data_IF_411486949067
#
_entry.id   IF_411486949067
#
_cell.length_a   1.000
_cell.length_b   1.000
_cell.length_c   1.000
_cell.angle_alpha   90.00
_cell.angle_beta   90.00
_cell.angle_gamma   90.00
#
_symmetry.space_group_name_H-M   'P 1'
#
loop_
_entity.id
_entity.type
_entity.pdbx_description
1 polymer ?
#
# COMPACT_ATOMS: atom_id res chain seq x y z
N UNK A 1 23.60 -5.76 -15.13
CA UNK A 1 22.96 -4.69 -14.27
C UNK A 1 21.87 -4.53 -15.04
N UNK A 2 21.09 -4.79 -15.24
CA UNK A 2 19.63 -4.19 -15.66
C UNK A 2 18.03 -3.85 -14.63
N UNK A 3 18.43 -4.41 -13.15
CA UNK A 3 17.27 -3.71 -11.97
C UNK A 3 16.68 -2.66 -12.03
N UNK A 4 17.25 -1.62 -12.43
CA UNK A 4 17.26 -0.51 -12.25
C UNK A 4 16.39 0.29 -13.39
N UNK A 5 15.61 -0.18 -14.68
CA UNK A 5 14.61 -0.30 -15.45
C UNK A 5 13.35 -0.11 -15.15
N UNK A 6 13.25 -1.39 -14.51
CA UNK A 6 11.46 -2.13 -14.23
C UNK A 6 11.37 -1.61 -12.77
N UNK A 7 12.16 -1.24 -12.06
CA UNK A 7 11.13 -0.65 -10.64
C UNK A 7 10.85 0.40 -10.71
N UNK A 8 10.26 1.56 -11.95
CA UNK A 8 9.60 2.87 -12.25
C UNK A 8 8.63 3.08 -11.42
N UNK A 9 9.07 3.64 -10.50
CA UNK A 9 7.73 4.52 -9.58
C UNK A 9 6.52 4.57 -10.30
N UNK A 10 5.48 4.63 -10.18
CA UNK A 10 4.16 5.15 -10.77
C UNK A 10 3.12 5.73 -9.85
N UNK A 11 2.40 6.43 -9.97
CA UNK A 11 0.71 6.45 -9.52
C UNK A 11 0.15 5.47 -9.35
N UNK A 12 -0.46 4.62 -8.73
CA UNK A 12 -1.74 3.92 -8.66
C UNK A 12 -3.18 3.92 -8.32
N UNK A 13 -3.28 5.14 -7.84
CA UNK A 13 -4.73 5.57 -7.09
C UNK A 13 -4.32 6.84 -6.36
N UNK A 14 -5.98 7.27 -6.39
CA UNK A 14 -6.13 8.54 -5.57
C UNK A 14 -7.32 8.31 -4.62
N UNK A 15 -7.19 8.83 -3.55
CA UNK A 15 -7.75 9.08 -1.84
C UNK A 15 -8.28 10.20 -1.72
N UNK A 16 -9.31 10.19 -0.99
CA UNK A 16 -9.29 11.30 0.54
C UNK A 16 -9.15 10.81 1.79
N UNK A 17 -8.55 9.83 1.98
CA UNK A 17 -8.43 9.19 3.09
C UNK A 17 -6.96 9.43 3.11
N UNK A 18 -6.97 10.38 4.47
CA UNK A 18 -5.07 10.62 4.49
C UNK A 18 -4.29 9.48 4.99
N UNK A 19 -2.88 9.76 5.24
CA UNK A 19 -2.13 8.37 5.49
C UNK A 19 -2.12 7.77 6.65
N UNK A 20 -2.79 8.33 7.70
CA UNK A 20 -2.57 8.15 9.22
C UNK A 20 -4.10 7.32 9.12
N UNK A 21 -4.89 7.83 8.09
CA UNK A 21 -6.23 6.69 8.20
C UNK A 21 -6.40 5.08 7.64
N UNK A 22 -5.41 5.38 6.47
CA UNK A 22 -5.42 3.96 5.29
C UNK A 22 -3.76 3.11 5.24
N UNK A 23 -3.51 3.00 6.83
CA UNK A 23 -2.48 1.79 6.96
C UNK A 23 -2.39 0.67 5.93
N UNK A 24 -3.39 0.37 5.37
CA UNK A 24 -3.53 -0.51 4.43
C UNK A 24 -2.46 -0.28 3.30
N UNK A 25 -2.14 1.02 2.52
CA UNK A 25 -1.33 1.63 1.93
C UNK A 25 -0.28 2.18 2.23
N UNK A 26 0.49 1.86 3.45
CA UNK A 26 1.63 2.82 3.88
C UNK A 26 2.71 2.05 3.43
N UNK A 27 3.89 3.26 3.32
CA UNK A 27 5.05 2.62 2.80
C UNK A 27 5.17 1.31 3.35
N UNK A 28 5.72 0.57 1.77
CA UNK A 28 6.21 -0.41 2.30
C UNK A 28 5.41 -1.76 2.29
N UNK A 29 4.46 -1.63 2.47
CA UNK A 29 2.98 -2.53 2.09
C UNK A 29 2.67 -2.38 0.67
N UNK A 30 2.05 -4.15 0.48
CA UNK A 30 1.91 -4.92 -0.68
C UNK A 30 0.43 -4.52 -0.67
N UNK A 31 0.38 -3.59 -2.46
CA UNK A 31 -1.35 -3.63 -2.67
C UNK A 31 -1.70 -4.11 -3.99
N UNK A 32 -2.80 -4.63 -4.64
CA UNK A 32 -3.03 -4.86 -5.25
C UNK A 32 -3.40 -4.13 -6.24
N UNK A 33 -3.57 -3.57 -7.45
CA UNK A 33 -3.55 -2.74 -8.41
C UNK A 33 -3.94 -2.87 -9.76
N UNK A 34 -5.01 -3.06 -10.51
CA UNK A 34 -4.94 -3.70 -12.13
C UNK A 34 -4.06 -4.91 -12.24
N UNK A 35 -4.89 -5.83 -11.18
CA UNK A 35 -4.18 -7.12 -10.92
C UNK A 35 -2.52 -7.97 -11.11
N UNK A 36 -2.13 -6.41 -10.55
CA UNK A 36 -0.56 -6.63 -10.05
C UNK A 36 -0.14 -6.30 -9.04
N UNK A 37 0.17 -6.86 -8.02
CA UNK A 37 0.96 -6.74 -6.72
C UNK A 37 2.20 -5.20 -6.94
N UNK A 38 1.93 -4.21 -6.36
CA UNK A 38 2.87 -3.03 -5.88
C UNK A 38 3.13 -2.93 -4.57
N UNK A 39 4.48 -2.86 -4.34
CA UNK A 39 5.10 -2.04 -3.41
C UNK A 39 4.78 -0.05 -3.25
N UNK A 40 4.21 -0.63 -2.11
CA UNK A 40 3.76 1.40 -1.81
C UNK A 40 4.88 2.04 -1.43
N UNK A 41 5.54 3.02 -2.00
CA UNK A 41 6.80 3.86 -1.75
C UNK A 41 6.67 5.42 -1.28
N UNK A 42 5.56 5.74 -1.49
CA UNK A 42 5.12 7.15 -1.02
C UNK A 42 3.68 7.76 -1.06
N UNK A 43 3.29 8.25 -0.34
CA UNK A 43 2.12 9.32 -0.52
C UNK A 43 2.41 11.03 -0.83
N UNK A 44 1.32 11.00 -2.16
CA UNK A 44 1.59 12.71 -2.63
C UNK A 44 0.60 13.43 -2.40
N UNK A 45 0.56 14.50 -2.01
CA UNK A 45 -0.41 15.13 -1.15
C UNK A 45 -0.90 16.22 -2.35
N UNK A 46 -2.17 15.91 -2.91
CA UNK A 46 -2.42 17.08 -4.39
C UNK A 46 -3.21 18.27 -3.50
N UNK A 47 -2.55 19.06 -4.88
CA UNK A 47 -3.69 20.24 -4.39
C UNK A 47 -5.38 20.28 -3.93
N UNK A 48 -5.72 21.20 -2.72
CA UNK A 48 -7.43 20.79 -2.39
C UNK A 48 -8.13 21.16 -3.67
N UNK A 49 -8.90 20.25 -3.44
CA UNK A 49 -10.05 20.19 -3.92
C UNK A 49 -10.99 21.09 -3.59
N UNK A 50 -11.31 22.48 -4.09
CA UNK A 50 -12.68 23.32 -3.64
C UNK A 50 -14.01 23.05 -4.12
N UNK A 51 -15.05 22.84 -3.15
CA UNK A 51 -16.09 22.22 -3.51
C UNK A 51 -16.72 23.08 -3.19
N UNK A 52 -17.66 23.49 -4.39
CA UNK A 52 -18.49 24.30 -5.15
C UNK A 52 -19.76 24.94 -3.42
N UNK A 53 -19.78 24.15 -2.59
CA UNK A 53 -20.74 24.37 -1.35
C UNK A 53 -19.71 24.78 -0.31
N UNK A 54 -18.72 25.26 -0.47
CA UNK A 54 -17.88 25.59 0.62
C UNK A 54 -16.95 24.54 1.80
N UNK A 55 -16.01 24.33 1.50
CA UNK A 55 -15.29 23.06 2.06
C UNK A 55 -14.01 22.75 0.87
N UNK A 56 -13.06 22.40 2.20
CA UNK A 56 -11.96 21.77 0.98
C UNK A 56 -11.48 20.15 1.61
N UNK A 57 -11.32 19.32 -0.34
CA UNK A 57 -11.26 17.78 0.54
C UNK A 57 -9.40 17.53 -0.20
N UNK A 58 -8.52 17.38 0.95
CA UNK A 58 -7.49 16.83 0.55
C UNK A 58 -7.29 15.71 -0.03
N UNK A 59 -7.05 15.99 -1.43
CA UNK A 59 -6.57 14.31 -2.44
C UNK A 59 -5.22 14.22 -2.05
N UNK A 60 -4.99 12.60 -2.17
CA UNK A 60 -3.53 12.07 -2.04
C UNK A 60 -3.63 11.42 -3.05
N UNK A 61 -2.24 10.81 -3.89
CA UNK A 61 -2.27 10.18 -4.26
C UNK A 61 -0.90 9.03 -3.92
N UNK A 62 -1.54 7.60 -3.93
CA UNK A 62 -0.48 6.83 -3.40
C UNK A 62 0.57 5.79 -4.73
N UNK A 63 1.44 6.47 -4.09
CA UNK A 63 2.76 5.80 -5.45
C UNK A 63 3.42 4.44 -4.97
N UNK A 64 4.13 3.64 -6.06
CA UNK A 64 4.06 2.63 -5.62
C UNK A 64 5.06 1.88 -6.96
N UNK A 65 6.17 1.12 -7.03
CA UNK A 65 6.52 0.19 -7.85
C UNK A 65 6.07 -1.30 -8.08
N UNK A 66 6.31 -1.76 -9.44
CA UNK A 66 5.78 -3.69 -9.13
C UNK A 66 6.83 -4.12 -7.94
N UNK A 67 6.01 -5.10 -7.34
CA UNK A 67 6.43 -5.89 -6.21
C UNK A 67 7.69 -7.07 -7.00
N UNK A 68 9.08 -7.27 -6.46
CA UNK A 68 9.09 -8.52 -6.62
C UNK A 68 8.97 -9.84 -6.31
N UNK A 69 9.08 -10.80 -7.01
CA UNK A 69 8.64 -12.10 -6.53
C UNK A 69 8.91 -12.39 -5.02
N UNK A 70 10.56 -11.97 -4.43
CA UNK A 70 10.69 -12.27 -3.69
C UNK A 70 10.21 -11.81 -2.14
N UNK A 71 9.86 -10.16 -2.45
CA UNK A 71 8.88 -9.52 -1.86
C UNK A 71 7.61 -9.76 -1.73
N UNK A 72 6.82 -10.27 -2.98
CA UNK A 72 5.86 -11.06 -2.76
C UNK A 72 5.69 -12.26 -1.80
N UNK A 73 6.76 -13.04 -1.53
CA UNK A 73 7.31 -14.33 -0.74
C UNK A 73 7.39 -13.96 0.25
N UNK A 74 8.08 -13.01 0.75
CA UNK A 74 8.19 -12.60 2.58
C UNK A 74 7.08 -12.37 2.99
N UNK A 75 6.17 -11.08 2.50
CA UNK A 75 4.89 -10.72 2.82
C UNK A 75 3.29 -12.18 3.01
N UNK A 76 4.09 -13.06 1.95
CA UNK A 76 3.13 -14.74 2.05
C UNK A 76 3.54 -14.93 3.34
N UNK A 77 4.91 -15.25 3.61
CA UNK A 77 5.42 -16.38 4.55
C UNK A 77 5.27 -15.50 5.90
N UNK A 78 5.37 -14.27 6.07
CA UNK A 78 5.02 -13.24 7.22
C UNK A 78 3.54 -13.86 7.66
N UNK A 79 2.20 -13.30 6.57
CA UNK A 79 1.24 -13.83 6.95
C UNK A 79 0.50 -14.96 7.41
N UNK A 80 1.79 -16.56 6.87
CA UNK A 80 1.19 -17.42 7.46
C UNK A 80 1.83 -17.75 9.08
N UNK A 81 3.22 -16.97 9.28
CA UNK A 81 3.73 -17.07 10.37
C UNK A 81 2.58 -16.44 11.34
N UNK A 82 2.11 -15.16 11.11
CA UNK A 82 1.19 -15.05 12.04
C UNK A 82 0.17 -15.73 12.06
N UNK A 83 -1.06 -16.22 11.39
CA UNK A 83 -2.10 -16.80 10.96
C UNK A 83 -1.55 -18.76 12.09
N UNK A 84 -0.57 -18.79 12.02
CA UNK A 84 -0.23 -20.35 13.08
C UNK A 84 -0.44 -19.20 14.42
N UNK A 85 0.42 -18.46 14.24
CA UNK A 85 0.83 -17.53 15.80
C UNK A 85 -0.65 -17.45 16.68
N UNK A 86 -1.86 -17.17 16.10
CA UNK A 86 -3.02 -16.49 16.42
C UNK A 86 -3.41 -18.07 16.56
N UNK A 87 -3.47 -19.01 16.61
CA UNK A 87 -4.42 -20.64 16.69
C UNK A 87 -3.78 -20.71 17.23
N UNK A 88 -2.32 -21.02 17.78
CA UNK A 88 -1.66 -22.19 18.86
C UNK A 88 -2.55 -20.82 20.47
N UNK A 89 -2.60 -19.38 20.15
CA UNK A 89 -2.70 -19.11 21.26
C UNK A 89 -4.25 -18.99 21.80
N UNK A 90 -5.19 -20.09 20.65
CA UNK A 90 -6.80 -19.95 21.31
C UNK A 90 -6.83 -21.30 22.23
N UNK A 91 -5.97 -22.10 22.13
CA UNK A 91 -6.07 -23.55 22.56
C UNK A 91 -5.84 -23.40 24.27
N UNK A 92 -5.28 -22.36 24.83
CA UNK A 92 -5.09 -22.25 26.40
C UNK A 92 -6.26 -21.62 26.71
N UNK A 93 -7.87 -22.02 27.28
CA UNK A 93 -8.43 -21.05 27.73
C UNK A 93 -9.88 -21.85 28.42
#
# INVERSE_FOLDING_TARGET
MWWRRLCRERPLFRTHRAPFQALEWAPDELVAHEGTLFKVTRWEELAVTHLSRGGSVGEWEVWGRPATDEEVAATASAAVERILSDTDSSETG
#
